data_IF_555426234088
#
_entry.id   IF_555426234088
#
_cell.length_a   1.000
_cell.length_b   1.000
_cell.length_c   1.000
_cell.angle_alpha   90.00
_cell.angle_beta   90.00
_cell.angle_gamma   90.00
#
_symmetry.space_group_name_H-M   'P 1'
#
loop_
_entity.id
_entity.type
_entity.pdbx_description
1 polymer ?
#
# COMPACT_ATOMS: atom_id res chain seq x y z
N UNK A 1 -29.33 8.75 3.93
CA UNK A 1 -28.61 8.28 5.40
C UNK A 1 -27.65 7.56 5.43
N UNK A 2 -28.30 6.55 5.59
CA UNK A 2 -26.87 5.31 5.82
C UNK A 2 -25.73 5.09 4.70
N UNK A 3 -26.25 5.16 3.49
CA UNK A 3 -24.87 5.38 2.49
C UNK A 3 -23.44 6.46 2.86
N UNK A 4 -24.27 7.67 3.19
CA UNK A 4 -23.76 8.54 3.40
C UNK A 4 -22.72 8.37 5.24
N UNK A 5 -23.24 7.48 5.85
CA UNK A 5 -22.83 7.36 7.67
C UNK A 5 -22.23 6.15 7.32
N UNK A 6 -22.16 4.77 6.49
CA UNK A 6 -21.27 4.07 7.00
C UNK A 6 -19.63 4.00 6.12
N UNK A 7 -19.09 5.09 5.20
CA UNK A 7 -17.31 5.55 5.03
C UNK A 7 -17.01 6.23 6.80
N UNK A 8 -17.61 6.63 7.31
CA UNK A 8 -16.70 6.91 8.36
C UNK A 8 -16.38 6.36 8.78
N UNK A 9 -16.80 4.92 9.15
CA UNK A 9 -15.97 4.37 10.42
C UNK A 9 -15.94 2.43 9.75
N UNK A 10 -16.87 2.48 8.62
CA UNK A 10 -16.66 1.36 8.20
C UNK A 10 -17.70 0.29 9.09
N UNK A 11 -18.47 0.78 9.86
CA UNK A 11 -19.40 0.07 10.97
C UNK A 11 -20.56 0.32 10.52
N UNK A 12 -21.17 -1.00 10.44
CA UNK A 12 -22.82 -0.96 10.19
C UNK A 12 -23.63 -0.65 11.12
N UNK A 13 -23.27 -1.14 11.54
CA UNK A 13 -23.83 -1.07 13.54
C UNK A 13 -24.11 0.52 13.68
N UNK A 14 -22.97 1.20 13.56
CA UNK A 14 -22.65 2.57 13.94
C UNK A 14 -23.65 3.58 12.78
N UNK A 15 -23.24 3.16 11.56
CA UNK A 15 -23.97 3.96 10.66
C UNK A 15 -25.45 3.50 10.48
N UNK A 16 -25.86 2.70 10.39
CA UNK A 16 -27.24 2.69 10.72
C UNK A 16 -28.05 3.22 12.03
N UNK A 17 -27.20 3.32 12.98
CA UNK A 17 -27.86 4.41 14.58
C UNK A 17 -27.70 5.78 13.75
N UNK A 18 -26.53 6.54 13.06
CA UNK A 18 -26.61 7.78 12.64
C UNK A 18 -27.34 7.75 11.99
N UNK A 19 -27.91 7.26 10.90
CA UNK A 19 -29.11 6.87 9.70
C UNK A 19 -30.04 7.00 10.60
N UNK A 20 -30.61 7.09 11.96
CA UNK A 20 -31.77 6.84 12.14
C UNK A 20 -32.83 5.53 13.01
N UNK A 21 -32.00 4.82 12.60
CA UNK A 21 -32.35 3.55 12.44
C UNK A 21 -32.48 3.34 14.87
N UNK A 22 -33.37 2.47 15.15
CA UNK A 22 -33.46 1.94 16.75
C UNK A 22 -31.92 1.12 16.95
N UNK A 23 -31.48 1.66 17.88
CA UNK A 23 -29.99 1.00 18.54
C UNK A 23 -30.14 -0.37 18.81
N UNK A 24 -31.74 -0.41 19.60
CA UNK A 24 -31.94 -2.38 19.44
C UNK A 24 -32.03 -3.30 18.26
N UNK A 25 -32.21 -2.39 17.05
CA UNK A 25 -32.65 -2.95 15.64
C UNK A 25 -31.33 -2.46 14.78
N UNK A 26 -30.60 -1.62 15.24
CA UNK A 26 -29.54 -1.37 14.20
C UNK A 26 -28.32 -1.86 13.44
N UNK A 27 -27.97 -3.34 15.16
CA UNK A 27 -26.97 -4.20 14.43
C UNK A 27 -27.94 -5.35 12.99
N UNK A 28 -28.97 -5.56 13.12
CA UNK A 28 -29.92 -6.65 11.94
C UNK A 28 -30.02 -5.52 11.18
N UNK A 29 -30.31 -4.19 11.10
CA UNK A 29 -30.81 -3.09 9.90
C UNK A 29 -29.27 -3.24 9.02
N UNK A 30 -28.11 -2.48 9.47
CA UNK A 30 -27.16 -3.04 8.99
C UNK A 30 -26.28 -3.75 7.98
N UNK A 31 -26.59 -5.16 8.65
CA UNK A 31 -26.34 -6.08 8.13
C UNK A 31 -27.13 -6.09 6.99
N UNK A 32 -28.50 -6.09 6.95
CA UNK A 32 -29.67 -5.96 5.95
C UNK A 32 -29.48 -5.27 4.72
N UNK A 33 -29.05 -4.10 4.71
CA UNK A 33 -28.41 -2.39 4.60
C UNK A 33 -27.10 -3.10 3.43
N UNK A 34 -26.39 -3.40 4.12
CA UNK A 34 -25.05 -4.46 2.91
C UNK A 34 -24.93 -5.67 2.08
N UNK A 35 -26.13 -6.05 3.02
CA UNK A 35 -26.73 -7.23 1.96
C UNK A 35 -27.41 -6.94 0.67
N UNK A 36 -27.95 -6.01 0.88
CA UNK A 36 -28.67 -5.38 -0.48
C UNK A 36 -28.29 -4.98 -1.60
N UNK A 37 -27.52 -5.58 -2.63
CA UNK A 37 -26.60 -5.07 -3.96
C UNK A 37 -26.72 -3.62 -3.89
N UNK A 38 -28.11 -3.24 -4.30
CA UNK A 38 -28.14 -1.94 -4.88
C UNK A 38 -27.38 -0.73 -3.40
N UNK A 39 -27.27 -1.19 -2.15
CA UNK A 39 -26.99 -0.05 -1.15
C UNK A 39 -25.55 -0.51 -1.42
N UNK A 40 -24.76 -1.73 -1.34
CA UNK A 40 -23.48 -1.99 -1.64
C UNK A 40 -23.14 -1.27 -2.38
N UNK A 41 -23.36 -1.67 -3.42
CA UNK A 41 -22.83 -0.31 -5.18
C UNK A 41 -22.85 1.29 -4.87
N UNK A 42 -23.94 1.43 -4.05
CA UNK A 42 -24.08 2.91 -4.02
C UNK A 42 -22.59 3.64 -2.18
N UNK A 43 -22.33 2.33 -1.29
CA UNK A 43 -21.54 3.01 -0.56
C UNK A 43 -20.45 2.42 -1.36
N UNK A 44 -20.26 1.64 -2.10
CA UNK A 44 -18.71 1.53 -2.63
C UNK A 44 -18.76 2.47 -3.95
N UNK A 45 -19.49 3.43 -4.34
CA UNK A 45 -19.24 4.78 -5.35
C UNK A 45 -19.01 5.27 -4.35
N UNK A 46 -19.84 5.59 -3.33
CA UNK A 46 -18.94 6.54 -2.19
C UNK A 46 -17.74 6.63 -1.75
N UNK A 47 -17.31 5.43 -1.06
CA UNK A 47 -15.70 5.11 -0.92
C UNK A 47 -14.93 5.22 -2.13
N UNK A 48 -15.51 4.94 -3.21
CA UNK A 48 -14.21 5.42 -4.80
C UNK A 48 -14.29 6.66 -4.66
N UNK A 49 -15.39 7.51 -4.14
CA UNK A 49 -15.61 9.27 -4.53
C UNK A 49 -14.58 10.32 -3.07
N UNK A 50 -14.64 9.03 -2.28
CA UNK A 50 -13.80 9.70 -0.93
C UNK A 50 -12.36 9.15 -0.78
N UNK A 51 -11.90 8.52 -1.96
CA UNK A 51 -10.70 7.87 -2.24
C UNK A 51 -10.25 8.70 -2.95
N UNK A 52 -10.96 8.97 -4.21
CA UNK A 52 -10.55 10.21 -5.35
C UNK A 52 -10.22 11.32 -4.75
N UNK A 53 -11.02 12.02 -4.00
CA UNK A 53 -11.21 13.18 -3.42
C UNK A 53 -9.32 13.47 -2.49
N UNK A 54 -9.89 12.42 -1.66
CA UNK A 54 -8.33 12.42 -0.95
C UNK A 54 -6.85 11.93 -1.87
N UNK A 55 -6.75 11.78 -2.97
CA UNK A 55 -6.07 11.64 -3.88
C UNK A 55 -5.20 10.05 -3.71
N UNK A 56 -5.93 9.33 -2.93
CA UNK A 56 -6.07 7.90 -2.64
C UNK A 56 -6.30 6.76 -3.80
N UNK A 57 -6.27 7.25 -5.14
CA UNK A 57 -6.28 6.52 -6.00
C UNK A 57 -5.62 5.34 -6.34
N UNK A 58 -6.47 3.90 -6.63
CA UNK A 58 -5.44 2.48 -7.15
C UNK A 58 -4.28 2.93 -7.84
N UNK A 59 -3.64 3.79 -8.53
CA UNK A 59 -2.46 3.96 -9.02
C UNK A 59 -1.55 4.33 -8.30
N UNK A 60 -1.98 5.69 -7.45
CA UNK A 60 -1.02 6.66 -6.53
C UNK A 60 -0.48 5.64 -5.36
N UNK A 61 -1.52 4.95 -4.78
CA UNK A 61 -1.31 3.78 -3.63
C UNK A 61 -0.24 2.36 -4.52
N UNK A 62 -0.75 2.13 -5.38
CA UNK A 62 0.37 1.33 -6.33
C UNK A 62 2.03 2.05 -6.55
N UNK A 63 2.15 3.12 -7.13
CA UNK A 63 3.16 3.59 -6.98
C UNK A 63 3.98 3.98 -5.98
N UNK A 64 3.30 4.45 -5.05
CA UNK A 64 3.62 4.46 -3.24
C UNK A 64 4.31 3.22 -3.00
N UNK A 65 3.56 2.09 -2.84
CA UNK A 65 3.79 0.59 -3.05
C UNK A 65 5.47 0.20 -3.27
N UNK A 66 5.51 0.19 -4.94
CA UNK A 66 6.54 0.12 -5.56
C UNK A 66 7.81 1.31 -5.35
N UNK A 67 7.53 2.15 -4.73
CA UNK A 67 8.50 3.24 -4.04
C UNK A 67 9.16 2.06 -2.99
N UNK A 68 8.46 1.82 -2.40
CA UNK A 68 8.77 0.94 -0.83
C UNK A 68 9.60 -0.09 -1.16
N UNK A 69 9.00 -1.27 -2.55
CA UNK A 69 9.26 -1.89 -2.73
C UNK A 69 10.90 -2.22 -3.67
N UNK A 70 10.80 -1.52 -4.52
CA UNK A 70 11.97 -1.59 -5.35
C UNK A 70 12.99 -0.34 -5.50
N UNK A 71 13.15 0.40 -4.06
CA UNK A 71 14.06 1.51 -3.78
C UNK A 71 15.20 0.75 -2.81
N UNK A 72 16.03 0.53 -3.46
CA UNK A 72 17.25 0.26 -2.69
C UNK A 72 17.70 1.74 -1.49
N UNK A 73 18.41 0.91 -0.50
CA UNK A 73 18.92 1.73 0.05
C UNK A 73 20.16 2.63 -0.02
N UNK A 74 21.32 1.93 -1.33
CA UNK A 74 22.28 2.58 -2.01
C UNK A 74 21.56 3.62 -2.65
N UNK A 75 20.45 3.80 -3.58
CA UNK A 75 19.55 4.86 -3.95
C UNK A 75 19.15 5.78 -3.13
N UNK A 76 19.64 6.12 -2.07
CA UNK A 76 18.96 7.12 -1.35
C UNK A 76 20.74 8.03 -0.89
N UNK A 77 21.84 7.29 -1.26
CA UNK A 77 22.71 7.88 -1.09
C UNK A 77 23.81 8.46 -2.25
N UNK A 78 24.64 9.06 -2.21
CA UNK A 78 25.92 9.04 -3.42
C UNK A 78 26.95 9.25 -3.02
N UNK A 79 27.92 8.51 -3.46
CA UNK A 79 29.77 8.13 -3.23
C UNK A 79 30.47 9.69 -3.19
N UNK A 80 30.80 9.83 -2.04
CA UNK A 80 31.58 11.17 -1.64
C UNK A 80 32.80 11.19 -2.40
N UNK A 81 33.88 11.96 -2.28
CA UNK A 81 35.08 12.04 -2.96
C UNK A 81 36.10 11.36 -2.20
N UNK A 82 36.28 10.66 -1.07
CA UNK A 82 36.75 10.14 0.20
C UNK A 82 36.10 8.25 0.12
N UNK A 83 35.09 7.91 -0.69
CA UNK A 83 34.46 7.01 -0.83
C UNK A 83 33.28 6.60 0.43
N UNK A 84 33.28 7.99 1.06
CA UNK A 84 32.08 7.86 1.78
C UNK A 84 30.80 7.94 1.54
N UNK A 85 29.85 6.89 1.72
CA UNK A 85 28.24 7.54 1.59
C UNK A 85 27.41 8.52 1.85
N UNK A 86 26.81 9.33 1.26
CA UNK A 86 26.55 10.60 1.46
C UNK A 86 25.13 11.01 1.47
N UNK A 87 24.31 10.43 2.51
CA UNK A 87 22.67 10.86 2.12
C UNK A 87 22.37 12.18 0.71
N UNK A 88 21.87 11.75 0.09
CA UNK A 88 20.93 12.57 -1.30
C UNK A 88 20.01 13.72 -0.21
N UNK A 89 19.89 14.50 -1.18
CA UNK A 89 19.17 15.73 -0.64
C UNK A 89 17.79 15.96 -0.61
N UNK A 90 17.02 16.23 0.01
CA UNK A 90 15.77 16.10 -0.91
C UNK A 90 14.97 16.12 -1.94
N UNK A 91 15.54 17.23 -2.72
CA UNK A 91 15.66 17.57 -4.31
C UNK A 91 15.88 16.74 -5.45
N UNK A 92 17.10 16.37 -4.81
CA UNK A 92 17.59 14.76 -5.74
C UNK A 92 17.05 13.81 -6.08
N UNK A 93 16.29 13.31 -4.63
CA UNK A 93 15.57 11.91 -4.29
C UNK A 93 13.88 12.05 -5.54
N UNK A 94 14.17 11.54 -6.10
CA UNK A 94 12.82 11.02 -6.51
C UNK A 94 11.36 10.68 -5.85
N UNK A 95 10.47 10.86 -6.73
CA UNK A 95 9.14 10.46 -5.68
C UNK A 95 9.02 9.16 -5.01
N UNK A 96 9.73 8.48 -5.81
CA UNK A 96 9.67 6.81 -5.57
C UNK A 96 10.42 6.49 -4.32
N UNK A 97 11.61 7.45 -4.51
CA UNK A 97 12.96 7.23 -3.36
C UNK A 97 12.30 8.04 -2.21
N UNK A 98 11.23 8.56 -2.40
CA UNK A 98 11.63 9.64 -1.01
C UNK A 98 9.72 8.73 -0.44
N UNK A 99 9.14 8.05 -1.29
CA UNK A 99 8.02 6.92 -0.76
C UNK A 99 8.85 5.59 0.53
N UNK A 100 9.69 5.39 -0.13
CA UNK A 100 10.19 4.39 0.53
C UNK A 100 11.24 4.95 2.00
N UNK A 101 11.20 6.16 2.10
CA UNK A 101 11.72 7.10 3.30
C UNK A 101 10.16 6.49 4.91
N UNK A 102 10.68 5.88 5.33
CA UNK A 102 10.10 5.96 6.71
C UNK A 102 10.61 7.23 8.07
N UNK A 103 11.78 7.60 7.78
CA UNK A 103 12.61 8.53 8.96
C UNK A 103 13.92 8.67 8.51
N UNK A 104 13.72 10.10 9.23
CA UNK A 104 15.42 10.87 8.50
C UNK A 104 15.70 11.55 9.83
N UNK A 105 17.22 10.28 10.87
CA UNK A 105 17.36 11.32 11.72
C UNK A 105 18.64 11.99 11.80
N UNK A 106 18.70 13.18 11.98
CA UNK A 106 19.88 13.77 12.46
C UNK A 106 20.38 13.41 13.33
N UNK A 107 21.94 13.05 13.34
CA UNK A 107 22.81 12.38 14.64
C UNK A 107 24.47 13.00 14.79
N UNK A 108 24.89 13.54 15.88
CA UNK A 108 25.83 14.09 16.11
C UNK A 108 26.88 13.25 16.46
N UNK A 109 28.06 13.59 15.78
CA UNK A 109 29.34 12.30 16.11
C UNK A 109 29.85 12.94 17.29
N UNK A 110 30.40 12.41 17.81
CA UNK A 110 31.51 12.76 19.28
C UNK A 110 32.88 13.90 18.72
N UNK A 111 32.71 13.87 17.66
CA UNK A 111 33.60 14.54 16.99
C UNK A 111 33.33 16.30 16.83
N UNK A 112 31.98 16.23 16.67
CA UNK A 112 30.98 17.31 16.06
C UNK A 112 30.54 17.45 15.04
N UNK A 113 30.97 16.17 14.15
CA UNK A 113 30.33 16.15 13.00
C UNK A 113 28.89 15.51 12.90
N UNK A 114 27.73 15.91 11.96
CA UNK A 114 26.94 15.68 11.93
C UNK A 114 27.04 14.78 11.15
N UNK A 115 26.20 13.28 11.17
CA UNK A 115 25.52 12.48 9.93
C UNK A 115 23.52 12.47 9.83
N UNK A 116 23.26 12.05 8.93
CA UNK A 116 22.03 11.62 8.83
C UNK A 116 21.55 10.17 8.52
N UNK A 117 21.05 10.03 8.72
CA UNK A 117 20.60 8.31 9.27
C UNK A 117 19.62 8.19 8.73
N UNK A 118 18.70 7.40 7.53
CA UNK A 118 17.95 7.01 6.43
C UNK A 118 17.44 5.78 6.81
N UNK A 119 16.19 5.64 7.76
CA UNK A 119 15.61 4.64 7.69
C UNK A 119 14.26 4.39 6.50
N UNK A 120 13.92 3.33 6.21
CA UNK A 120 13.49 2.88 5.34
C UNK A 120 12.41 2.04 5.97
N UNK A 121 11.02 2.19 5.36
CA UNK A 121 10.01 1.22 4.91
C UNK A 121 9.91 -0.04 5.26
N UNK A 122 9.63 -1.13 5.93
CA UNK A 122 9.65 -2.64 5.67
C UNK A 122 9.63 -3.04 4.63
N UNK A 123 10.33 -3.23 3.57
CA UNK A 123 10.09 -3.99 2.11
C UNK A 123 9.40 -5.10 2.39
N UNK A 124 9.48 -6.27 3.41
CA UNK A 124 8.56 -7.61 3.25
C UNK A 124 7.11 -6.86 3.53
N UNK A 125 7.05 -6.15 4.37
CA UNK A 125 5.56 -5.34 4.21
C UNK A 125 4.36 -5.19 3.85
N UNK A 126 5.56 -3.82 3.11
CA UNK A 126 4.62 -3.54 1.92
C UNK A 126 4.42 -4.37 0.92
N UNK A 127 5.12 -5.76 0.09
CA UNK A 127 5.60 -7.02 -0.48
C UNK A 127 4.00 -7.63 -0.17
N UNK A 128 3.86 -7.74 1.21
CA UNK A 128 2.58 -8.52 2.00
C UNK A 128 1.49 -7.67 1.62
N UNK A 129 1.27 -6.24 1.51
CA UNK A 129 0.43 -5.13 1.34
C UNK A 129 -0.49 -5.19 0.07
N UNK A 130 0.48 -5.54 -0.96
CA UNK A 130 0.62 -5.05 -2.70
C UNK A 130 -0.28 -6.36 -2.55
N UNK A 131 0.41 -7.74 -2.16
CA UNK A 131 -0.44 -8.91 -2.80
C UNK A 131 -1.66 -9.47 -1.88
N UNK A 132 -1.71 -9.22 -0.89
CA UNK A 132 -3.20 -9.02 -0.20
C UNK A 132 -4.19 -7.92 -1.45
N UNK A 133 -3.76 -6.99 -1.34
CA UNK A 133 -4.04 -5.82 -2.63
C UNK A 133 -4.71 -6.13 -3.70
N UNK A 134 -3.84 -6.91 -4.46
CA UNK A 134 -3.94 -7.84 -5.66
C UNK A 134 -4.70 -8.97 -5.56
N UNK A 135 -5.12 -9.15 -4.76
CA UNK A 135 -5.53 -10.68 -4.52
C UNK A 135 -4.58 -12.44 -4.75
N UNK A 136 -3.62 -11.51 -4.88
CA UNK A 136 -2.47 -12.85 -5.06
C UNK A 136 -2.49 -14.04 -3.60
N UNK A 137 -2.58 -12.95 -2.78
CA UNK A 137 -3.36 -13.87 -1.44
C UNK A 137 -4.23 -13.98 -1.17
N UNK A 138 -4.86 -15.29 -0.92
CA UNK A 138 -6.00 -15.02 0.31
C UNK A 138 -5.62 -15.45 1.60
N UNK A 139 -6.21 -14.92 2.34
CA UNK A 139 -5.92 -14.82 4.20
C UNK A 139 -5.92 -16.18 4.93
N UNK A 140 -6.06 -17.15 3.78
CA UNK A 140 -5.58 -18.37 4.50
C UNK A 140 -4.82 -19.44 4.26
N UNK A 141 -3.53 -18.65 4.69
CA UNK A 141 -2.66 -19.68 5.20
C UNK A 141 -1.31 -19.83 4.11
N UNK A 142 0.29 -19.23 4.55
CA UNK A 142 1.02 -19.29 4.27
C UNK A 142 2.20 -19.96 3.20
N UNK A 143 1.74 -21.31 3.36
CA UNK A 143 2.17 -22.42 2.32
C UNK A 143 1.56 -22.68 1.11
N UNK A 144 0.49 -22.50 0.96
CA UNK A 144 -0.17 -22.12 -0.24
C UNK A 144 0.17 -21.10 -1.64
N UNK A 145 1.14 -20.02 -1.06
CA UNK A 145 0.76 -19.02 -1.23
C UNK A 145 2.81 -19.03 -2.32
N UNK A 146 3.24 -19.79 -1.89
CA UNK A 146 4.70 -19.45 -2.23
C UNK A 146 4.44 -20.15 -3.79
N UNK A 147 3.75 -21.76 -3.41
CA UNK A 147 3.35 -22.60 -4.88
C UNK A 147 2.88 -21.44 -5.92
N UNK A 148 1.69 -20.53 -5.60
CA UNK A 148 0.89 -19.83 -6.51
C UNK A 148 1.84 -18.57 -7.15
N UNK A 149 2.65 -18.45 -6.23
CA UNK A 149 3.44 -17.35 -6.55
C UNK A 149 4.73 -18.03 -7.71
N UNK A 150 4.87 -18.97 -7.23
CA UNK A 150 5.71 -19.75 -8.84
C UNK A 150 5.10 -20.15 -9.71
N UNK A 151 4.05 -20.60 -9.51
CA UNK A 151 3.24 -20.65 -10.86
C UNK A 151 2.92 -19.22 -11.59
N UNK A 152 2.33 -18.07 -11.08
CA UNK A 152 2.27 -16.67 -11.27
C UNK A 152 3.72 -16.41 -12.35
N UNK A 153 5.13 -16.57 -11.61
CA UNK A 153 6.02 -16.45 -12.32
C UNK A 153 6.47 -16.72 -13.72
N UNK A 154 5.80 -18.64 -13.83
CA UNK A 154 6.22 -19.27 -14.88
C UNK A 154 5.07 -18.95 -15.81
N UNK A 155 3.85 -18.47 -15.40
CA UNK A 155 2.76 -18.28 -16.37
C UNK A 155 3.65 -16.22 -17.15
N UNK A 156 3.86 -15.68 -16.54
CA UNK A 156 4.07 -14.28 -16.29
C UNK A 156 5.35 -14.66 -17.35
N UNK A 157 6.65 -15.04 -17.37
CA UNK A 157 7.64 -15.31 -18.08
C UNK A 157 7.13 -16.59 -19.27
N UNK A 158 5.84 -17.29 -19.66
CA UNK A 158 5.52 -17.43 -20.35
C UNK A 158 5.21 -16.68 -21.21
N UNK A 159 4.25 -15.42 -20.96
CA UNK A 159 3.35 -14.50 -21.51
C UNK A 159 4.79 -13.89 -22.21
N UNK A 160 5.81 -13.57 -21.56
CA UNK A 160 6.88 -12.31 -21.46
C UNK A 160 7.65 -13.29 -22.88
N UNK A 161 7.55 -14.56 -23.17
CA UNK A 161 8.26 -15.05 -23.88
C UNK A 161 7.66 -14.95 -25.55
N UNK A 162 6.43 -15.06 -25.22
CA UNK A 162 5.21 -14.84 -26.64
C UNK A 162 5.35 -13.46 -27.20
N UNK A 163 5.76 -12.62 -25.77
CA UNK A 163 5.61 -11.12 -26.51
C UNK A 163 7.08 -10.30 -26.65
N UNK A 164 8.05 -11.69 -26.87
CA UNK A 164 9.68 -11.28 -26.97
C UNK A 164 10.37 -10.53 -26.00
N UNK A 165 9.69 -10.08 -24.96
CA UNK A 165 10.40 -9.53 -23.65
C UNK A 165 11.28 -10.35 -22.69
N UNK A 166 12.78 -9.96 -22.34
CA UNK A 166 13.31 -10.68 -21.20
C UNK A 166 12.23 -11.47 -20.28
N UNK A 167 12.82 -12.71 -19.80
CA UNK A 167 11.87 -13.34 -18.44
C UNK A 167 12.76 -12.53 -17.23
N UNK A 168 11.90 -12.78 -16.16
CA UNK A 168 12.53 -13.04 -14.44
C UNK A 168 13.16 -13.82 -14.41
N UNK A 169 14.34 -12.82 -14.10
CA UNK A 169 15.36 -14.53 -13.54
C UNK A 169 15.24 -14.65 -12.01
N UNK A 170 15.17 -15.67 -11.46
CA UNK A 170 14.63 -16.57 -10.53
C UNK A 170 15.89 -16.32 -8.85
#
# INVERSE_FOLDING_TARGET
AFIAEYPTDKNATQAAIRAGYSAKTARSQGQRLLTNVAIKDLVNQKLTELEVKAGLTAERVNEVLAGMIMTDACDLYEEGPDGTMIPKSADELTSRQRASIQEITLMAGADGSGYQRIKQYDRLRAIDIYYKRTGIYSDSGTTNNIAKMHVNILELNAAKRRAGLPEIEE
#
